data_IF_800008464348
#
_entry.id   IF_800008464348
#
_cell.length_a   1.000
_cell.length_b   1.000
_cell.length_c   1.000
_cell.angle_alpha   90.00
_cell.angle_beta   90.00
_cell.angle_gamma   90.00
#
_symmetry.space_group_name_H-M   'P 1'
#
loop_
_entity.id
_entity.type
_entity.pdbx_description
1 polymer ?
#
# COMPACT_ATOMS: atom_id res chain seq x y z
N UNK A 1 9.57 -28.27 3.63
CA UNK A 1 9.06 -27.55 2.52
C UNK A 1 8.30 -26.12 3.32
N UNK A 2 8.33 -24.84 2.94
CA UNK A 2 7.60 -23.67 4.07
C UNK A 2 6.30 -23.94 2.85
N UNK A 3 5.21 -24.52 3.43
CA UNK A 3 3.80 -24.43 2.87
C UNK A 3 3.38 -22.87 2.54
N UNK A 4 3.23 -22.36 1.13
CA UNK A 4 2.90 -21.68 0.25
C UNK A 4 1.23 -20.98 0.93
N UNK A 5 1.81 -19.48 2.09
CA UNK A 5 0.61 -19.30 2.49
C UNK A 5 -0.65 -18.98 1.63
N UNK A 6 -1.81 -19.19 2.05
CA UNK A 6 -3.19 -18.97 1.81
C UNK A 6 -3.38 -17.26 1.22
N UNK A 7 -4.53 -16.92 0.73
CA UNK A 7 -4.97 -16.21 0.66
C UNK A 7 -5.61 -15.41 1.50
N UNK A 8 -5.96 -16.59 2.40
CA UNK A 8 -6.76 -15.80 3.54
C UNK A 8 -5.94 -15.74 4.81
N UNK A 9 -4.85 -16.15 5.16
CA UNK A 9 -3.82 -16.01 5.96
C UNK A 9 -3.04 -14.61 5.47
N UNK A 10 -2.91 -14.30 4.22
CA UNK A 10 -2.44 -13.09 3.96
C UNK A 10 -3.09 -12.08 4.42
N UNK A 11 -4.54 -12.25 4.22
CA UNK A 11 -5.56 -11.10 4.56
C UNK A 11 -5.72 -10.69 5.97
N UNK A 12 -5.50 -11.72 6.34
CA UNK A 12 -5.78 -11.78 7.85
C UNK A 12 -4.28 -10.73 8.85
N UNK A 13 -3.35 -11.62 7.80
CA UNK A 13 -2.14 -10.67 8.64
C UNK A 13 -1.73 -9.43 7.94
N UNK A 14 -2.59 -8.74 6.78
CA UNK A 14 -2.23 -7.70 6.14
C UNK A 14 -3.24 -6.72 7.18
N UNK A 15 -4.65 -7.20 7.34
CA UNK A 15 -5.39 -6.53 8.56
C UNK A 15 -5.05 -6.58 9.75
N UNK A 16 -4.07 -6.97 10.62
CA UNK A 16 -3.26 -6.94 11.71
C UNK A 16 -2.12 -6.35 11.45
N UNK A 17 -1.42 -6.12 10.53
CA UNK A 17 -0.32 -5.20 10.16
C UNK A 17 -1.15 -3.43 10.23
N UNK A 18 -1.54 -3.86 9.34
CA UNK A 18 -2.17 -2.34 9.19
C UNK A 18 -2.63 -1.51 10.41
N UNK A 19 -3.77 -1.88 10.94
CA UNK A 19 -4.44 -1.83 12.31
C UNK A 19 -3.04 -1.27 13.12
N UNK A 20 -1.99 -2.48 13.64
CA UNK A 20 -0.86 -1.89 14.26
C UNK A 20 -0.06 -1.19 13.77
N UNK A 21 0.08 -0.58 12.61
CA UNK A 21 0.69 0.39 11.63
C UNK A 21 -0.21 1.63 11.80
N UNK A 22 -1.18 1.55 11.77
CA UNK A 22 -2.35 2.88 12.06
C UNK A 22 -2.02 2.83 13.87
N UNK A 23 -1.91 2.39 14.79
CA UNK A 23 -1.80 2.41 16.06
C UNK A 23 -0.24 3.10 16.31
N UNK A 24 0.42 2.49 15.98
CA UNK A 24 1.74 2.50 16.91
C UNK A 24 2.95 3.66 15.61
N UNK A 25 2.62 3.40 14.32
CA UNK A 25 3.61 4.09 13.54
C UNK A 25 2.45 4.78 12.10
N UNK A 26 1.74 5.70 12.73
CA UNK A 26 0.95 6.40 11.63
C UNK A 26 1.41 6.80 10.93
N UNK A 27 2.59 7.90 11.23
CA UNK A 27 2.63 8.61 10.40
C UNK A 27 3.65 7.94 8.73
N UNK A 28 3.56 6.27 9.12
CA UNK A 28 4.18 5.19 7.96
C UNK A 28 2.88 5.13 7.05
N UNK A 29 2.05 4.90 7.66
CA UNK A 29 0.38 4.10 7.23
C UNK A 29 0.31 4.85 5.46
N UNK A 30 0.43 5.70 4.59
CA UNK A 30 0.41 5.87 3.61
C UNK A 30 1.71 5.26 2.84
N UNK A 31 2.96 5.02 3.62
CA UNK A 31 3.67 3.85 2.72
C UNK A 31 2.88 2.44 2.96
N UNK A 32 3.13 1.83 4.16
CA UNK A 32 2.20 0.68 3.94
C UNK A 32 0.73 0.16 2.93
N UNK A 33 -0.26 1.64 2.77
CA UNK A 33 -1.53 1.74 2.24
C UNK A 33 -0.87 1.47 0.84
N UNK A 34 -0.24 2.41 0.45
CA UNK A 34 -0.02 2.89 -1.16
C UNK A 34 0.87 1.60 -1.46
N UNK A 35 1.41 0.91 -1.65
CA UNK A 35 2.04 -0.08 -1.70
C UNK A 35 1.57 -1.22 -2.21
N UNK A 36 0.20 -1.48 -1.17
CA UNK A 36 -0.74 -2.54 -1.29
C UNK A 36 -1.67 -2.18 -2.69
N UNK A 37 -1.91 -0.90 -2.89
CA UNK A 37 -3.22 0.13 -4.00
C UNK A 37 -2.26 -0.22 -4.60
N UNK A 38 -1.13 -0.22 -5.28
CA UNK A 38 -0.55 0.99 -5.94
C UNK A 38 0.50 0.21 -6.82
N UNK A 39 1.45 0.27 -8.04
CA UNK A 39 2.50 0.30 -8.27
C UNK A 39 4.04 0.72 -8.31
N UNK A 40 3.48 1.97 -7.30
CA UNK A 40 4.49 2.65 -6.84
C UNK A 40 5.96 1.79 -6.32
N UNK A 41 6.64 2.06 -6.44
CA UNK A 41 8.16 1.98 -5.22
C UNK A 41 8.02 2.49 -4.30
N UNK A 42 8.30 1.68 -3.00
CA UNK A 42 8.97 2.18 -1.94
C UNK A 42 9.74 3.51 -1.77
N UNK A 43 10.45 3.95 -2.50
CA UNK A 43 11.26 4.82 -2.35
C UNK A 43 10.60 6.39 -3.29
N UNK A 44 9.54 5.79 -4.46
CA UNK A 44 8.18 7.31 -5.02
C UNK A 44 7.39 7.54 -3.56
N UNK A 45 7.26 6.64 -2.71
CA UNK A 45 6.00 6.96 -1.77
C UNK A 45 6.62 7.75 -0.67
N UNK A 46 7.97 7.29 -0.14
CA UNK A 46 8.69 8.22 0.69
C UNK A 46 9.50 9.32 0.79
N UNK A 47 9.11 9.93 -0.78
CA UNK A 47 9.21 11.07 -1.51
C UNK A 47 8.44 11.52 -1.46
N UNK A 48 7.36 11.09 -1.46
CA UNK A 48 6.06 12.32 -1.49
C UNK A 48 5.79 13.61 -0.48
N UNK A 49 5.27 14.48 -1.30
CA UNK A 49 4.81 15.45 -0.37
C UNK A 49 3.25 15.34 0.03
N UNK A 50 2.97 15.75 1.14
CA UNK A 50 1.30 16.20 1.25
C UNK A 50 0.75 16.53 -0.05
N UNK A 51 1.48 17.78 -0.66
CA UNK A 51 0.61 18.36 -2.01
C UNK A 51 0.47 17.09 -2.99
N UNK A 52 1.13 15.96 -3.00
CA UNK A 52 1.02 15.36 -4.32
C UNK A 52 -0.33 14.18 -3.82
N UNK A 53 -1.27 14.20 -2.56
CA UNK A 53 -2.32 13.49 -2.66
C UNK A 53 -3.41 14.40 -2.25
N UNK A 54 -2.72 15.77 -1.81
CA UNK A 54 -3.83 16.50 -0.81
C UNK A 54 -3.66 18.08 -1.77
N UNK A 55 -5.02 18.78 -2.16
CA UNK A 55 -4.86 20.21 -2.25
C UNK A 55 -5.73 20.95 -0.82
N UNK A 56 -5.46 22.18 -0.81
CA UNK A 56 -6.27 23.16 -0.05
C UNK A 56 -7.37 23.74 -1.19
N UNK A 57 -8.54 24.33 -0.83
CA UNK A 57 -9.72 24.76 -0.91
C UNK A 57 -10.60 24.99 -0.18
N UNK A 58 -10.63 26.85 0.20
CA UNK A 58 -11.64 27.18 0.88
C UNK A 58 -11.35 26.66 2.29
N UNK A 59 -9.95 27.26 2.92
CA UNK A 59 -10.01 26.88 4.19
C UNK A 59 -9.75 25.21 4.77
N UNK A 60 -9.60 24.44 3.65
CA UNK A 60 -9.87 22.79 4.04
C UNK A 60 -9.00 22.17 3.11
N UNK A 61 -8.09 21.50 3.63
CA UNK A 61 -7.66 20.23 3.00
C UNK A 61 -8.70 18.82 2.82
N UNK A 62 -8.30 18.85 1.07
CA UNK A 62 -9.02 17.80 0.59
C UNK A 62 -7.93 16.51 -0.10
N UNK A 63 -8.59 15.48 -0.49
CA UNK A 63 -7.96 14.52 -1.52
C UNK A 63 -8.22 15.44 -2.67
N UNK A 64 -6.82 15.51 -3.74
CA UNK A 64 -6.91 15.31 -4.86
C UNK A 64 -7.92 14.29 -5.76
N UNK A 65 -8.80 15.25 -6.89
CA UNK A 65 -9.56 14.60 -7.32
C UNK A 65 -9.02 13.57 -8.43
N UNK A 66 -7.78 13.83 -8.46
CA UNK A 66 -6.91 12.78 -9.56
C UNK A 66 -5.67 13.09 -9.05
N UNK A 67 -4.78 11.56 -8.49
CA UNK A 67 -4.28 11.83 -8.08
C UNK A 67 -2.70 11.05 -9.15
N UNK A 68 -1.72 11.82 -9.99
CA UNK A 68 -0.67 11.29 -10.71
C UNK A 68 0.54 11.36 -9.99
N UNK A 69 1.50 10.18 -10.11
CA UNK A 69 2.79 10.19 -9.30
C UNK A 69 4.09 9.60 -10.15
N UNK A 70 5.07 10.07 -10.12
CA UNK A 70 5.87 9.35 -10.81
C UNK A 70 5.46 8.98 -12.10
N UNK A 71 5.02 9.52 -12.66
CA UNK A 71 4.42 9.16 -14.46
C UNK A 71 3.15 7.85 -13.54
N UNK A 72 2.78 7.56 -12.76
CA UNK A 72 1.56 6.49 -12.97
C UNK A 72 0.52 7.46 -12.16
N UNK A 73 -0.56 6.84 -12.83
CA UNK A 73 -2.22 7.18 -12.04
C UNK A 73 -3.19 6.53 -10.56
N UNK A 74 -2.52 7.40 -9.80
CA UNK A 74 -3.18 6.49 -8.29
C UNK A 74 -4.47 6.74 -8.58
N UNK A 75 -5.10 4.83 -8.42
CA UNK A 75 -6.71 5.18 -8.93
C UNK A 75 -7.02 4.48 -6.54
N UNK A 76 -7.34 5.65 -6.20
CA UNK A 76 -8.48 5.09 -4.90
C UNK A 76 -9.62 4.57 -5.17
N UNK A 77 -9.69 3.37 -4.73
CA UNK A 77 -11.39 3.29 -3.77
C UNK A 77 -11.92 4.35 -3.06
N UNK A 78 -13.29 3.90 -3.15
CA UNK A 78 -13.88 4.80 -2.18
C UNK A 78 -13.67 4.48 -0.80
N UNK A 79 -12.92 3.52 -0.11
CA UNK A 79 -12.30 3.04 0.89
C UNK A 79 -10.92 3.24 1.00
N UNK A 80 -10.53 3.58 -0.21
CA UNK A 80 -8.83 3.73 0.25
C UNK A 80 -8.86 5.26 -0.20
N UNK A 81 -9.91 6.24 -0.55
CA UNK A 81 -9.90 7.65 -0.75
C UNK A 81 -10.36 8.10 0.95
N UNK A 82 -11.31 7.27 1.94
CA UNK A 82 -11.93 7.55 3.28
C UNK A 82 -10.17 7.43 4.00
N UNK A 83 -9.26 6.67 3.86
CA UNK A 83 -8.22 5.94 4.47
C UNK A 83 -7.71 6.99 4.27
N UNK A 84 -7.22 7.63 2.98
CA UNK A 84 -6.37 8.84 2.92
C UNK A 84 -6.95 9.61 3.62
N UNK A 85 -8.19 10.07 3.61
CA UNK A 85 -8.89 11.38 4.20
C UNK A 85 -8.62 10.94 6.05
N UNK A 86 -8.50 10.00 6.79
CA UNK A 86 -8.58 9.66 8.18
C UNK A 86 -6.87 9.78 8.37
N UNK A 87 -6.03 9.49 7.29
CA UNK A 87 -4.51 9.73 7.61
C UNK A 87 -4.32 10.97 8.10
N UNK A 88 -4.79 12.12 7.00
CA UNK A 88 -4.76 13.67 6.98
C UNK A 88 -5.12 13.90 8.17
N UNK A 89 -6.33 13.68 8.97
CA UNK A 89 -6.94 13.71 10.15
C UNK A 89 -5.83 13.55 11.26
N UNK A 90 -5.19 12.42 10.76
CA UNK A 90 -4.36 12.03 11.79
C UNK A 90 -2.84 13.28 11.87
N UNK A 91 -2.33 13.90 11.25
CA UNK A 91 -1.32 14.32 11.11
C UNK A 91 -1.39 15.96 10.55
N UNK A 92 -2.71 16.89 10.31
CA UNK A 92 -2.48 17.70 9.63
C UNK A 92 -4.13 18.72 10.19
N UNK A 93 -3.89 19.56 10.85
CA UNK A 93 -5.02 20.65 10.77
C UNK A 93 -6.15 20.52 9.14
N UNK A 94 -7.07 19.58 9.28
CA UNK A 94 -7.74 19.73 7.77
C UNK A 94 -8.61 21.01 7.54
N UNK A 95 -9.12 21.55 8.93
CA UNK A 95 -9.97 22.72 9.02
C UNK A 95 -9.47 24.21 9.48
N UNK A 96 -9.99 25.22 8.50
CA UNK A 96 -9.56 26.31 8.99
C UNK A 96 -7.68 26.36 9.14
N UNK A 97 -7.26 25.92 8.26
CA UNK A 97 -5.62 26.02 7.96
C UNK A 97 -5.18 26.80 6.61
N UNK A 98 -4.09 27.14 6.09
CA UNK A 98 -3.50 27.45 5.05
C UNK A 98 -2.78 26.36 4.42
N UNK A 99 -2.83 26.39 3.14
CA UNK A 99 -1.89 25.80 2.07
C UNK A 99 -0.41 25.30 2.65
N UNK A 100 0.62 25.84 3.09
CA UNK A 100 1.27 25.60 4.09
C UNK A 100 2.02 24.28 4.12
N UNK A 101 1.02 23.78 5.25
CA UNK A 101 1.09 22.66 5.79
C UNK A 101 0.89 21.56 4.52
N UNK A 102 0.82 21.56 3.14
CA UNK A 102 0.97 20.79 2.17
C UNK A 102 2.47 20.47 1.56
N UNK A 103 3.18 21.43 2.43
CA UNK A 103 4.51 20.88 2.11
C UNK A 103 5.39 20.03 3.28
N UNK A 104 4.67 19.73 3.76
CA UNK A 104 5.41 18.47 4.42
C UNK A 104 5.52 17.36 3.44
N UNK A 105 6.32 16.44 4.33
CA UNK A 105 6.08 14.94 4.19
C UNK A 105 5.05 14.10 4.08
N UNK A 106 4.55 13.46 3.04
CA UNK A 106 3.58 12.49 3.52
C UNK A 106 3.55 11.65 4.12
N UNK A 107 4.99 11.23 3.76
CA UNK A 107 5.33 10.04 5.17
C UNK A 107 6.13 10.44 6.42
N UNK A 108 6.02 10.05 7.78
CA UNK A 108 7.04 10.54 8.68
C UNK A 108 7.22 9.71 9.50
N UNK A 109 8.26 9.53 10.34
CA UNK A 109 8.65 9.11 11.33
C UNK A 109 8.53 9.65 12.46
N UNK A 110 8.26 8.74 14.11
CA UNK A 110 7.65 9.29 15.32
C UNK A 110 8.20 10.63 15.41
N UNK A 111 9.05 11.20 15.36
CA UNK A 111 9.84 12.30 15.20
C UNK A 111 9.24 13.50 13.97
N UNK A 112 8.56 13.70 13.49
CA UNK A 112 7.72 14.34 12.48
C UNK A 112 8.81 14.65 11.52
N UNK A 113 9.78 13.86 10.83
CA UNK A 113 10.84 14.06 9.82
C UNK A 113 10.44 13.15 8.87
N UNK A 114 10.78 13.06 7.11
CA UNK A 114 10.53 12.32 6.56
C UNK A 114 11.16 11.01 6.85
N UNK A 115 10.13 9.86 6.33
CA UNK A 115 10.45 8.70 6.92
C UNK A 115 11.48 7.93 5.29
N UNK A 116 12.43 7.37 5.73
CA UNK A 116 13.47 7.00 4.84
C UNK A 116 13.20 5.52 5.05
N UNK A 117 14.05 4.88 4.05
CA UNK A 117 13.89 3.79 3.68
C UNK A 117 14.42 2.58 4.91
N UNK A 118 15.38 2.69 5.14
CA UNK A 118 16.04 2.15 6.68
C UNK A 118 15.24 1.86 7.91
N UNK A 119 14.74 3.35 7.93
CA UNK A 119 13.58 3.35 9.20
C UNK A 119 12.11 2.46 8.66
N UNK A 120 11.63 2.20 7.57
CA UNK A 120 10.35 1.59 7.56
C UNK A 120 10.88 0.41 7.03
N UNK A 121 12.05 -0.44 7.10
CA UNK A 121 12.24 -1.64 6.58
C UNK A 121 12.15 -1.89 8.21
N UNK A 122 12.89 -1.37 8.99
CA UNK A 122 13.15 -1.91 10.50
C UNK A 122 11.66 -1.71 10.73
N UNK A 123 10.74 -0.75 10.60
CA UNK A 123 9.35 -0.95 11.17
C UNK A 123 8.61 -1.88 10.84
N UNK A 124 8.86 -2.68 9.57
CA UNK A 124 8.09 -3.51 9.37
C UNK A 124 8.71 -4.80 9.72
N UNK A 125 9.96 -4.74 9.92
CA UNK A 125 10.70 -6.17 10.49
C UNK A 125 9.70 -6.42 12.31
N UNK A 126 9.86 -5.13 12.52
CA UNK A 126 9.91 -4.90 14.49
C UNK A 126 7.92 -5.68 14.36
N UNK A 127 7.27 -4.82 13.63
CA UNK A 127 5.96 -4.89 13.30
C UNK A 127 5.19 -6.28 13.06
N UNK A 128 6.08 -7.19 12.15
CA UNK A 128 6.06 -8.40 11.97
C UNK A 128 6.33 -9.50 12.92
N UNK A 129 7.61 -8.76 13.93
CA UNK A 129 7.53 -9.31 15.10
C UNK A 129 7.01 -10.09 15.58
N UNK A 130 6.87 -8.62 15.99
CA UNK A 130 5.67 -7.87 17.15
C UNK A 130 4.29 -9.31 17.28
N UNK A 131 3.80 -9.19 15.95
CA UNK A 131 2.17 -10.01 15.72
C UNK A 131 2.84 -11.21 15.41
N UNK A 132 3.70 -11.91 15.31
CA UNK A 132 4.46 -13.19 15.75
C UNK A 132 3.67 -13.76 14.27
N UNK A 133 4.27 -13.39 12.97
CA UNK A 133 3.70 -13.45 11.60
C UNK A 133 4.88 -14.85 11.50
N UNK A 134 4.02 -15.37 10.35
CA UNK A 134 5.18 -16.79 9.47
C UNK A 134 5.93 -15.96 8.85
N UNK A 135 5.31 -15.01 8.16
CA UNK A 135 6.45 -14.52 6.84
C UNK A 135 6.51 -13.15 7.14
N UNK A 136 7.40 -12.77 6.62
CA UNK A 136 8.65 -11.41 6.80
C UNK A 136 7.63 -10.65 5.42
N UNK A 137 7.02 -9.40 6.03
CA UNK A 137 5.98 -8.44 5.89
C UNK A 137 7.10 -7.44 5.15
N UNK A 138 8.07 -7.56 4.89
CA UNK A 138 8.89 -6.66 4.39
C UNK A 138 8.52 -6.08 3.15
N UNK A 139 9.11 -4.69 2.35
CA UNK A 139 8.99 -3.85 1.06
C UNK A 139 8.54 -4.61 0.42
N UNK A 140 9.43 -5.78 -0.03
CA UNK A 140 9.63 -6.26 -1.67
C UNK A 140 7.95 -7.24 -1.76
N UNK A 141 7.75 -7.91 -0.60
CA UNK A 141 6.73 -8.28 -0.40
C UNK A 141 5.36 -7.84 -0.16
N UNK A 142 5.48 -6.33 0.36
CA UNK A 142 4.20 -5.98 0.56
C UNK A 142 4.01 -5.13 -0.56
N UNK A 143 5.04 -4.65 -1.63
CA UNK A 143 5.17 -4.48 -3.26
C UNK A 143 4.44 -5.29 -3.85
N UNK A 144 4.75 -6.27 -3.26
CA UNK A 144 4.41 -7.60 -4.98
C UNK A 144 2.77 -8.26 -4.23
N UNK A 145 2.67 -8.09 -3.26
CA UNK A 145 1.26 -8.35 -2.63
C UNK A 145 -0.11 -7.51 -3.30
N UNK A 146 -0.22 -6.29 -4.14
CA UNK A 146 -1.08 -5.87 -4.69
C UNK A 146 -0.83 -6.39 -6.09
N UNK A 147 -0.36 -6.54 -6.96
CA UNK A 147 -0.74 -7.28 -8.26
C UNK A 147 -1.30 -8.90 -8.12
N UNK A 148 -0.16 -9.11 -7.25
CA UNK A 148 -0.60 -10.77 -6.52
C UNK A 148 -2.09 -10.90 -6.09
N UNK A 149 -2.53 -10.22 -5.31
CA UNK A 149 -4.17 -9.94 -4.64
C UNK A 149 -5.38 -9.74 -5.79
N UNK A 150 -4.63 -8.48 -6.95
CA UNK A 150 -5.52 -8.69 -8.19
C UNK A 150 -5.64 -9.98 -8.80
N UNK A 151 -5.13 -10.65 -8.76
CA UNK A 151 -4.92 -11.74 -9.64
C UNK A 151 -5.15 -12.96 -8.98
N UNK A 152 -5.40 -12.91 -7.42
CA UNK A 152 -5.79 -13.71 -6.59
C UNK A 152 -7.62 -14.09 -6.87
N UNK A 153 -8.24 -12.77 -6.18
CA UNK A 153 -9.64 -12.24 -6.85
C UNK A 153 -10.09 -11.94 -7.66
N UNK A 154 -9.49 -12.37 -9.20
CA UNK A 154 -9.62 -12.63 -10.58
C UNK A 154 -10.01 -11.29 -11.03
N UNK A 155 -9.52 -10.01 -10.37
CA UNK A 155 -9.63 -8.86 -11.13
C UNK A 155 -8.60 -8.59 -11.98
N UNK A 156 -7.51 -9.08 -12.50
CA UNK A 156 -6.84 -8.42 -13.27
C UNK A 156 -6.31 -9.93 -13.69
N UNK A 157 -5.62 -10.07 -14.96
CA UNK A 157 -4.66 -11.34 -15.48
C UNK A 157 -3.83 -10.97 -15.14
N UNK A 158 -2.41 -12.08 -14.82
CA UNK A 158 -1.23 -11.64 -15.31
C UNK A 158 -0.34 -11.01 -16.19
N UNK A 159 -1.10 -10.75 -17.04
CA UNK A 159 -1.00 -10.05 -18.04
C UNK A 159 -0.97 -8.40 -17.95
N UNK A 160 -1.81 -8.23 -17.45
CA UNK A 160 -2.42 -6.92 -16.74
C UNK A 160 -1.62 -6.28 -16.04
N UNK A 161 -1.15 -7.14 -15.32
CA UNK A 161 -0.52 -6.90 -13.55
C UNK A 161 0.92 -6.59 -13.99
N UNK A 162 1.43 -7.32 -15.07
CA UNK A 162 2.85 -7.23 -15.53
C UNK A 162 3.41 -5.65 -16.70
N UNK A 163 2.17 -5.58 -17.33
CA UNK A 163 1.88 -4.15 -17.66
C UNK A 163 1.87 -2.85 -17.39
N UNK A 164 0.95 -3.22 -15.77
CA UNK A 164 1.17 -2.07 -14.42
C UNK A 164 2.50 -1.99 -13.42
N UNK A 165 3.63 -3.40 -13.68
CA UNK A 165 4.30 -2.73 -13.03
C UNK A 165 5.80 -2.60 -13.67
N UNK A 166 4.56 -2.30 -15.40
CA UNK A 166 5.85 -1.77 -16.60
C UNK A 166 7.20 -3.19 -16.72
N UNK A 167 6.55 -4.77 -16.81
CA UNK A 167 7.56 -5.18 -17.02
C UNK A 167 7.57 -6.73 -17.86
N UNK A 168 8.06 -7.56 -18.22
CA UNK A 168 7.74 -8.59 -19.11
C UNK A 168 7.33 -9.62 -17.85
N UNK A 169 6.17 -10.67 -18.06
CA UNK A 169 5.50 -11.81 -17.39
C UNK A 169 6.51 -12.59 -16.73
N UNK A 170 7.74 -13.27 -17.69
CA UNK A 170 8.67 -13.95 -17.05
C UNK A 170 9.76 -13.16 -16.06
N UNK A 171 9.64 -11.65 -15.74
CA UNK A 171 10.17 -10.76 -15.02
C UNK A 171 9.22 -10.76 -13.87
N UNK A 172 7.57 -10.55 -13.69
CA UNK A 172 6.82 -10.24 -12.82
C UNK A 172 6.78 -11.73 -12.13
N UNK A 173 6.70 -12.83 -12.83
CA UNK A 173 6.69 -13.77 -11.81
C UNK A 173 7.92 -14.62 -11.16
N UNK A 174 9.04 -14.15 -11.85
CA UNK A 174 10.15 -15.06 -11.60
C UNK A 174 11.27 -13.45 -10.79
N UNK A 175 10.33 -12.44 -10.52
CA UNK A 175 11.40 -11.21 -9.93
C UNK A 175 10.39 -10.80 -8.40
N UNK A 176 9.36 -10.44 -9.40
CA UNK A 176 8.39 -9.50 -8.25
C UNK A 176 7.78 -10.55 -7.29
N UNK A 177 7.01 -11.70 -8.03
CA UNK A 177 6.40 -12.67 -7.28
C UNK A 177 7.38 -14.15 -7.09
N UNK A 178 8.63 -13.82 -6.43
CA UNK A 178 9.64 -14.58 -6.65
C UNK A 178 9.13 -15.63 -5.27
N UNK A 179 8.95 -16.70 -5.33
CA UNK A 179 8.91 -17.98 -4.09
C UNK A 179 7.30 -17.81 -3.79
N UNK A 180 6.27 -17.00 -4.70
CA UNK A 180 4.63 -17.21 -4.43
C UNK A 180 4.70 -18.04 -5.72
N UNK A 181 3.86 -19.06 -5.42
CA UNK A 181 2.35 -20.04 -6.45
C UNK A 181 1.59 -18.93 -6.82
N UNK A 182 1.02 -18.43 -7.91
CA UNK A 182 -0.24 -18.44 -8.50
C UNK A 182 -1.22 -19.14 -7.60
N UNK A 183 -2.31 -18.41 -6.94
CA UNK A 183 -3.50 -18.75 -6.05
C UNK A 183 -4.69 -17.97 -6.83
N UNK A 184 -5.41 -18.44 -6.68
CA UNK A 184 -6.71 -18.03 -6.73
C UNK A 184 -7.85 -18.26 -5.25
N UNK A 185 -8.56 -17.31 -4.90
CA UNK A 185 -9.69 -17.67 -4.22
C UNK A 185 -10.42 -18.65 -4.72
N UNK A 186 -11.05 -19.37 -3.81
CA UNK A 186 -11.86 -20.32 -4.39
C UNK A 186 -13.81 -19.95 -4.51
N UNK A 187 -13.93 -19.04 -3.74
CA UNK A 187 -14.81 -18.78 -4.47
C UNK A 187 -14.99 -17.93 -5.39
N UNK A 188 -13.82 -17.32 -6.09
CA UNK A 188 -13.57 -16.83 -7.36
C UNK A 188 -13.92 -18.32 -8.26
N UNK A 189 -13.36 -19.07 -7.78
CA UNK A 189 -13.44 -20.45 -8.75
C UNK A 189 -14.71 -20.76 -8.78
N UNK A 190 -15.15 -21.06 -7.95
CA UNK A 190 -16.48 -21.60 -7.70
C UNK A 190 -17.20 -20.61 -8.59
N UNK A 191 -17.66 -19.52 -8.66
CA UNK A 191 -18.68 -18.69 -9.40
C UNK A 191 -18.36 -18.41 -10.91
N UNK A 192 -17.08 -18.53 -11.40
CA UNK A 192 -16.75 -18.77 -12.79
C UNK A 192 -17.00 -20.14 -13.36
N UNK A 193 -16.88 -21.33 -12.51
CA UNK A 193 -17.22 -22.51 -12.56
C UNK A 193 -18.68 -23.04 -12.52
N UNK A 194 -19.50 -21.98 -11.93
CA UNK A 194 -20.71 -21.68 -11.93
C UNK A 194 -21.17 -23.01 -10.53
N UNK A 195 -20.92 -23.33 -9.82
CA UNK A 195 -20.59 -24.14 -8.79
C UNK A 195 -21.31 -23.70 -7.12
#
# INVERSE_FOLDING_TARGET
MVETPSIEMILDDLEKLEQHVKTYNTGAYPAFFLQLHTVLQIQDILDMQLSDLYFWEDGRIKLLPRIMYAGERIELSEEGRKEMAWYALQRIPVCGTSEEVLDDWLCVNKQGKQLVMPTYRKMLERSSGELGFRLNYNVGYLHSLYGYLEIAFGRKTIAEVAEEYHVKRYYLLNRIFKGMEIQYIDDVIEQVANL
#
